data_IF_542083069825
#
_entry.id   IF_542083069825
#
_cell.length_a   1.000
_cell.length_b   1.000
_cell.length_c   1.000
_cell.angle_alpha   90.00
_cell.angle_beta   90.00
_cell.angle_gamma   90.00
#
_symmetry.space_group_name_H-M   'P 1'
#
loop_
_entity.id
_entity.type
_entity.pdbx_description
1 polymer ?
#
# COMPACT_ATOMS: atom_id res chain seq x y z
N UNK A 1 5.63 -26.38 -10.25
CA UNK A 1 5.27 -26.13 -8.94
C UNK A 1 4.95 -24.80 -8.83
N UNK A 2 2.88 -24.35 -9.48
CA UNK A 2 3.11 -23.14 -9.35
C UNK A 2 2.68 -22.90 -7.75
N UNK A 3 2.77 -21.31 -7.66
CA UNK A 3 2.55 -20.50 -5.97
C UNK A 3 0.73 -21.08 -5.55
N UNK A 4 -0.16 -21.72 -6.69
CA UNK A 4 -1.65 -22.32 -6.86
C UNK A 4 -1.48 -23.83 -5.62
N UNK A 5 -0.17 -24.59 -5.28
CA UNK A 5 -0.37 -25.62 -4.83
C UNK A 5 -0.42 -25.68 -2.87
N UNK A 6 -0.43 -24.60 -2.35
CA UNK A 6 -0.30 -24.48 -1.05
C UNK A 6 -1.71 -24.16 -0.41
N UNK A 7 -2.83 -24.24 -1.54
CA UNK A 7 -4.14 -23.70 -0.79
C UNK A 7 -4.95 -24.78 -1.09
N UNK A 8 -6.01 -25.40 0.29
CA UNK A 8 -6.67 -26.55 0.79
C UNK A 8 -7.15 -27.01 -0.80
N UNK A 9 -7.55 -27.97 -1.07
CA UNK A 9 -7.33 -28.74 -2.46
C UNK A 9 -9.13 -28.38 -2.94
N UNK A 10 -9.86 -28.36 -1.90
CA UNK A 10 -11.57 -28.96 -1.93
C UNK A 10 -11.78 -27.83 -2.42
N UNK A 11 -11.73 -26.51 -3.25
CA UNK A 11 -12.34 -25.72 -3.37
C UNK A 11 -12.30 -25.40 -5.13
N UNK A 12 -13.07 -25.36 -5.91
CA UNK A 12 -13.08 -25.01 -7.52
C UNK A 12 -12.04 -23.52 -7.74
N UNK A 13 -11.56 -23.67 -8.96
CA UNK A 13 -10.34 -23.04 -9.48
C UNK A 13 -10.84 -21.89 -9.48
N UNK A 14 -11.79 -21.50 -9.39
CA UNK A 14 -12.27 -19.83 -9.27
C UNK A 14 -12.21 -19.00 -8.26
N UNK A 15 -12.62 -20.24 -6.98
CA UNK A 15 -12.09 -19.65 -5.86
C UNK A 15 -10.97 -19.84 -5.61
N UNK A 16 -10.14 -20.32 -5.79
CA UNK A 16 -8.36 -20.71 -5.62
C UNK A 16 -7.56 -19.35 -6.06
N UNK A 17 -8.17 -19.12 -7.42
CA UNK A 17 -7.71 -17.74 -7.51
C UNK A 17 -7.74 -16.26 -7.06
N UNK A 18 -9.15 -16.45 -6.40
CA UNK A 18 -9.71 -15.49 -5.64
C UNK A 18 -9.23 -15.35 -4.75
N UNK A 19 -8.66 -16.38 -4.22
CA UNK A 19 -8.11 -16.57 -2.43
C UNK A 19 -6.70 -16.20 -2.56
N UNK A 20 -5.78 -16.57 -4.14
CA UNK A 20 -4.83 -16.31 -4.05
C UNK A 20 -4.38 -14.20 -4.34
N UNK A 21 -5.13 -13.80 -5.54
CA UNK A 21 -5.43 -12.28 -5.50
C UNK A 21 -5.98 -12.16 -3.86
N UNK A 22 -6.67 -12.51 -3.19
CA UNK A 22 -7.07 -11.62 -1.90
C UNK A 22 -6.02 -11.36 -1.22
N UNK A 23 -5.25 -12.76 -0.96
CA UNK A 23 -3.85 -12.80 -0.28
C UNK A 23 -2.54 -11.91 -0.59
N UNK A 24 -2.74 -12.00 -1.82
CA UNK A 24 -1.79 -11.25 -2.31
C UNK A 24 -1.98 -9.58 -2.45
N UNK A 25 -3.23 -9.25 -2.04
CA UNK A 25 -3.92 -7.58 -1.53
C UNK A 25 -3.18 -7.51 -0.65
N UNK A 26 -3.59 -8.69 0.35
CA UNK A 26 -3.19 -8.70 1.98
C UNK A 26 -1.61 -8.46 2.29
N UNK A 27 -0.95 -9.01 1.63
CA UNK A 27 0.20 -8.82 1.74
C UNK A 27 1.27 -7.88 1.37
N UNK A 28 0.09 -7.04 0.35
CA UNK A 28 0.07 -5.81 -0.12
C UNK A 28 0.16 -4.92 0.39
N UNK A 29 -1.35 -4.61 1.38
CA UNK A 29 -1.14 -4.04 2.24
C UNK A 29 -0.32 -3.91 3.38
N UNK A 30 -0.04 -5.00 3.72
CA UNK A 30 0.83 -5.43 5.19
C UNK A 30 2.09 -4.89 4.70
N UNK A 31 2.75 -4.74 3.55
CA UNK A 31 4.06 -4.02 3.45
C UNK A 31 3.92 -2.84 3.47
N UNK A 32 2.61 -1.93 2.50
CA UNK A 32 2.37 -0.55 2.81
C UNK A 32 2.38 0.19 4.27
N UNK A 33 1.38 -0.50 5.28
CA UNK A 33 1.47 0.03 6.58
C UNK A 33 2.69 -0.24 7.65
N UNK A 34 3.57 -1.30 6.82
CA UNK A 34 5.09 -1.41 7.48
C UNK A 34 5.78 0.13 7.13
N UNK A 35 6.04 0.43 5.89
CA UNK A 35 6.49 1.36 5.22
C UNK A 35 5.88 2.58 6.30
N UNK A 36 4.58 2.70 6.13
CA UNK A 36 3.97 3.97 6.84
C UNK A 36 4.41 4.13 8.49
N UNK A 37 4.40 2.98 9.04
CA UNK A 37 4.75 2.93 10.27
C UNK A 37 6.36 3.08 10.79
N UNK A 38 7.24 2.89 9.71
CA UNK A 38 8.46 3.14 9.63
C UNK A 38 9.00 4.20 9.52
N UNK A 39 8.30 5.32 8.93
CA UNK A 39 8.08 6.42 8.35
C UNK A 39 7.67 7.42 9.20
N UNK A 40 6.91 7.00 10.17
CA UNK A 40 5.75 7.63 11.48
C UNK A 40 6.73 7.63 12.22
N UNK A 41 7.08 6.89 12.75
CA UNK A 41 8.54 6.56 13.91
C UNK A 41 9.50 7.32 13.55
N UNK A 42 10.02 7.40 12.46
CA UNK A 42 11.84 8.30 12.03
C UNK A 42 11.22 9.57 11.83
N UNK A 43 9.98 10.61 11.40
CA UNK A 43 9.35 11.54 11.70
C UNK A 43 9.20 11.93 13.02
N UNK A 44 8.81 10.88 13.82
CA UNK A 44 8.55 11.40 15.53
C UNK A 44 10.20 11.63 15.91
N UNK A 45 10.99 10.60 15.90
CA UNK A 45 12.56 11.02 16.05
C UNK A 45 13.26 11.88 15.74
N UNK A 46 13.45 12.42 14.73
CA UNK A 46 13.97 13.67 13.67
C UNK A 46 12.97 15.03 14.67
N UNK A 47 11.68 14.96 14.88
CA UNK A 47 10.85 16.12 15.47
C UNK A 47 11.09 15.98 16.63
N UNK A 48 11.83 15.08 17.38
CA UNK A 48 12.05 15.39 18.88
C UNK A 48 13.73 15.24 18.95
N UNK A 49 14.06 15.74 17.81
CA UNK A 49 15.83 15.96 17.51
C UNK A 49 15.99 14.69 18.52
N UNK A 50 16.23 13.44 18.13
CA UNK A 50 16.82 12.32 18.69
C UNK A 50 17.49 11.71 17.57
N UNK A 51 16.83 12.10 16.21
CA UNK A 51 17.60 11.61 14.57
C UNK A 51 18.28 12.61 14.11
N UNK A 52 18.69 12.87 13.03
CA UNK A 52 19.33 13.62 12.47
C UNK A 52 18.29 13.61 11.18
N UNK A 53 18.78 15.10 10.21
CA UNK A 53 18.17 14.75 8.98
C UNK A 53 18.89 14.39 7.76
N UNK A 54 19.16 13.41 7.59
CA UNK A 54 19.84 12.26 6.16
C UNK A 54 19.75 13.04 4.71
N UNK A 55 19.60 14.11 4.89
CA UNK A 55 19.56 15.13 3.07
C UNK A 55 18.55 14.83 3.07
N UNK A 56 17.20 14.27 3.16
CA UNK A 56 16.08 14.37 2.80
C UNK A 56 15.53 15.86 3.86
N UNK A 57 14.09 16.71 3.84
CA UNK A 57 14.15 17.28 4.15
C UNK A 57 12.81 16.91 4.94
N UNK A 58 12.02 17.44 6.34
CA UNK A 58 10.97 16.77 6.92
C UNK A 58 9.92 16.76 6.57
N UNK A 59 9.50 18.13 5.29
CA UNK A 59 8.82 18.11 4.43
C UNK A 59 8.46 16.86 3.52
N UNK A 60 9.91 16.77 3.09
CA UNK A 60 9.88 15.81 1.98
C UNK A 60 9.24 14.04 3.08
N UNK A 61 9.77 13.85 3.77
CA UNK A 61 8.89 12.41 4.45
C UNK A 61 7.88 12.91 5.06
N UNK A 62 6.84 13.92 5.44
CA UNK A 62 5.95 14.18 5.53
C UNK A 62 5.40 14.28 4.47
N UNK A 63 5.25 14.41 3.17
CA UNK A 63 4.91 14.12 1.80
C UNK A 63 4.61 12.84 1.35
N UNK A 64 5.88 12.19 1.64
CA UNK A 64 5.99 10.69 1.30
C UNK A 64 4.85 9.59 2.27
N UNK A 65 4.76 9.86 3.86
CA UNK A 65 4.02 9.68 4.93
C UNK A 65 2.65 9.72 4.19
N UNK A 66 2.23 10.85 3.95
CA UNK A 66 0.53 10.99 3.40
C UNK A 66 0.23 10.45 2.08
N UNK A 67 1.58 10.40 1.35
CA UNK A 67 1.36 9.59 -0.06
C UNK A 67 1.37 8.07 0.25
N UNK A 68 2.10 7.34 1.06
CA UNK A 68 1.82 6.16 2.05
C UNK A 68 0.43 6.10 2.45
N UNK A 69 -0.30 6.84 2.96
CA UNK A 69 -1.58 6.93 3.83
C UNK A 69 -2.85 6.85 2.83
N UNK A 70 -2.23 7.71 1.25
CA UNK A 70 -3.39 7.81 0.42
C UNK A 70 -3.66 6.64 0.13
N UNK A 71 -2.48 5.34 -0.90
CA UNK A 71 -2.34 4.41 -1.19
C UNK A 71 -2.86 2.95 -0.37
N UNK A 72 -2.87 3.26 1.18
CA UNK A 72 -3.52 2.37 1.69
C UNK A 72 -5.30 2.90 1.88
N UNK A 73 -5.66 4.20 1.68
CA UNK A 73 -6.69 4.31 2.12
C UNK A 73 -7.97 4.06 0.10
N UNK A 74 -6.65 4.16 -0.89
CA UNK A 74 -7.00 3.55 -2.02
C UNK A 74 -7.47 1.90 -2.01
N UNK A 75 -6.53 1.38 -1.38
CA UNK A 75 -6.36 -0.11 -1.02
C UNK A 75 -7.81 -0.67 -0.27
N UNK A 76 -8.42 0.49 0.58
CA UNK A 76 -9.39 0.15 1.40
C UNK A 76 -10.80 0.66 0.85
N UNK A 77 -11.53 1.38 -0.30
CA UNK A 77 -12.04 1.93 -0.71
C UNK A 77 -13.24 0.89 -1.39
N UNK A 78 -14.17 0.48 -1.12
CA UNK A 78 -14.57 -0.54 -1.96
C UNK A 78 -14.60 0.28 -3.59
N UNK A 79 -14.24 -0.74 -4.41
CA UNK A 79 -13.83 -0.70 -5.93
C UNK A 79 -15.36 0.64 -6.33
N UNK A 80 -15.25 1.80 -6.31
CA UNK A 80 -15.88 2.46 -7.18
C UNK A 80 -15.66 2.39 -8.79
N UNK A 81 -16.90 1.92 -8.95
CA UNK A 81 -17.19 1.50 -10.14
C UNK A 81 -17.14 2.79 -11.37
N UNK A 82 -16.25 2.99 -11.79
CA UNK A 82 -16.21 4.75 -12.94
C UNK A 82 -15.22 5.52 -12.36
N UNK A 83 -14.04 5.06 -13.22
CA UNK A 83 -13.70 5.96 -14.22
C UNK A 83 -12.62 7.11 -13.69
N UNK A 84 -11.41 6.50 -13.05
CA UNK A 84 -10.41 7.57 -13.85
C UNK A 84 -8.93 6.84 -13.00
N UNK A 85 -8.17 6.56 -14.00
CA UNK A 85 -6.80 5.86 -13.59
C UNK A 85 -5.70 7.12 -12.82
N UNK A 86 -6.03 7.13 -11.65
CA UNK A 86 -5.20 8.15 -10.70
C UNK A 86 -3.70 8.66 -11.29
N UNK A 87 -3.50 8.75 -12.43
CA UNK A 87 -2.41 9.24 -13.07
C UNK A 87 -2.59 10.83 -12.76
N UNK A 88 -2.35 12.10 -12.33
CA UNK A 88 -2.89 12.94 -12.96
C UNK A 88 -2.25 13.32 -13.90
N UNK A 89 -2.79 12.74 -15.04
CA UNK A 89 -2.69 13.53 -16.88
C UNK A 89 -3.88 13.32 -17.15
N UNK A 90 -4.46 14.70 -17.22
CA UNK A 90 -5.66 14.80 -18.45
C UNK A 90 -6.30 13.73 -19.10
N UNK A 91 -7.44 13.44 -18.38
CA UNK A 91 -8.71 12.86 -19.13
C UNK A 91 -9.59 14.81 -19.46
N UNK A 92 -9.49 14.87 -20.92
CA UNK A 92 -9.75 15.77 -21.85
C UNK A 92 -10.88 14.77 -22.60
N UNK A 93 -11.90 15.16 -22.96
CA UNK A 93 -12.67 14.23 -23.91
C UNK A 93 -13.95 14.24 -23.42
#
# INVERSE_FOLDING_TARGET
>A
MTVYDTLPSTAPERDRKALYEARRAEERIARLREQYELLEKRIGRIEQGSEPLDGSSLQALRMRRDGLLQNLQALKAPERKEGCCGCGRACGG
#
